data_IF_192298512408
#
_entry.id   IF_192298512408
#
_cell.length_a   1.000
_cell.length_b   1.000
_cell.length_c   1.000
_cell.angle_alpha   90.00
_cell.angle_beta   90.00
_cell.angle_gamma   90.00
#
_symmetry.space_group_name_H-M   'P 1'
#
loop_
_entity.id
_entity.type
_entity.pdbx_description
1 polymer ?
#
# COMPACT_ATOMS: atom_id res chain seq x y z
N UNK A 1 4.54 2.64 34.18
CA UNK A 1 4.53 4.19 34.43
C UNK A 1 3.13 5.00 33.45
N UNK A 2 2.78 5.52 34.90
CA UNK A 2 1.06 6.07 34.55
C UNK A 2 1.66 7.44 33.42
N UNK A 3 -0.02 6.47 32.74
CA UNK A 3 -1.04 7.83 31.80
C UNK A 3 -2.16 7.31 31.68
N UNK A 4 -2.99 8.34 32.43
CA UNK A 4 -4.55 8.37 31.98
C UNK A 4 -5.34 9.10 31.19
N UNK A 5 -6.21 8.91 30.54
CA UNK A 5 -7.05 9.53 29.78
C UNK A 5 -8.66 8.94 29.60
N UNK A 6 -9.69 8.81 29.94
CA UNK A 6 -11.06 8.46 29.13
C UNK A 6 -11.23 9.53 27.99
N UNK A 7 -12.01 8.84 26.63
CA UNK A 7 -12.69 9.97 26.42
C UNK A 7 -13.98 8.95 25.74
N UNK A 8 -15.18 8.65 25.63
CA UNK A 8 -16.69 7.90 25.65
C UNK A 8 -16.98 9.69 24.41
N UNK A 9 -16.48 8.86 23.12
CA UNK A 9 -17.44 9.94 21.72
C UNK A 9 -18.37 8.76 21.37
N UNK A 10 -20.07 8.52 21.72
CA UNK A 10 -21.04 7.87 21.31
C UNK A 10 -21.24 8.90 19.65
N UNK A 11 -20.61 7.88 18.53
CA UNK A 11 -20.65 8.72 17.27
C UNK A 11 -22.21 8.43 16.55
N UNK A 12 -23.13 9.47 17.12
CA UNK A 12 -24.64 9.24 16.82
C UNK A 12 -24.41 8.88 14.87
N UNK A 13 -25.51 8.14 14.33
CA UNK A 13 -25.69 7.11 13.51
C UNK A 13 -25.94 8.33 12.15
N UNK A 14 -26.30 9.95 12.38
CA UNK A 14 -26.51 10.53 11.49
C UNK A 14 -25.82 10.80 10.56
N UNK A 15 -24.89 10.42 10.08
CA UNK A 15 -23.91 10.80 9.48
C UNK A 15 -23.70 9.81 7.74
N UNK A 16 -24.49 8.83 8.03
CA UNK A 16 -24.49 8.20 6.86
C UNK A 16 -25.19 8.17 5.97
N UNK A 17 -25.85 9.40 5.23
CA UNK A 17 -26.70 9.84 4.33
C UNK A 17 -25.75 10.57 2.89
N UNK A 18 -24.05 10.79 2.79
CA UNK A 18 -23.65 11.58 1.95
C UNK A 18 -22.93 10.15 1.40
N UNK A 19 -23.22 9.11 1.82
CA UNK A 19 -22.47 7.68 0.94
C UNK A 19 -22.65 7.44 -0.58
N UNK A 20 -23.09 8.12 -1.47
CA UNK A 20 -23.86 7.58 -2.79
C UNK A 20 -23.16 7.44 -3.44
N UNK A 21 -21.80 7.04 -3.70
CA UNK A 21 -21.29 6.72 -5.07
C UNK A 21 -19.67 6.43 -4.31
N UNK A 22 -19.71 5.41 -3.67
CA UNK A 22 -18.33 4.74 -3.22
C UNK A 22 -19.07 3.39 -3.42
N UNK A 23 -18.37 2.29 -3.90
CA UNK A 23 -18.38 0.66 -4.09
C UNK A 23 -18.73 0.05 -2.94
N UNK A 24 -19.88 -0.10 -2.39
CA UNK A 24 -20.67 -0.08 -1.50
C UNK A 24 -19.93 -1.40 -0.37
N UNK A 25 -18.84 -2.29 -0.57
CA UNK A 25 -19.18 -3.67 -0.03
C UNK A 25 -17.67 -3.78 0.97
N UNK A 26 -16.43 -3.38 0.33
CA UNK A 26 -14.96 -3.23 0.77
C UNK A 26 -14.88 -2.28 1.78
N UNK A 27 -15.27 -0.91 1.38
CA UNK A 27 -14.87 -0.05 2.37
C UNK A 27 -15.90 -0.05 3.58
N UNK A 28 -17.17 -0.32 3.66
CA UNK A 28 -18.49 -0.72 4.56
C UNK A 28 -17.50 -1.95 5.92
N UNK A 29 -16.65 -2.75 5.12
CA UNK A 29 -16.19 -3.84 5.98
C UNK A 29 -14.76 -3.41 6.59
N UNK A 30 -13.97 -2.26 5.73
CA UNK A 30 -13.08 -1.83 6.46
C UNK A 30 -13.25 -0.69 7.79
N UNK A 31 -14.55 -0.62 7.54
CA UNK A 31 -14.93 0.60 8.55
C UNK A 31 -15.39 0.01 9.53
N UNK A 32 -16.03 -1.35 9.77
CA UNK A 32 -16.21 -2.22 10.66
C UNK A 32 -15.19 -3.07 11.44
N UNK A 33 -14.30 -3.10 10.68
CA UNK A 33 -12.82 -4.00 11.25
C UNK A 33 -12.00 -3.19 11.70
N UNK A 34 -12.13 -1.53 11.52
CA UNK A 34 -11.46 -0.80 12.18
C UNK A 34 -12.26 -0.61 13.28
N UNK A 35 -13.72 -0.57 13.79
CA UNK A 35 -14.08 -0.37 14.67
C UNK A 35 -13.69 -1.40 16.20
N UNK A 36 -13.68 -2.66 15.51
CA UNK A 36 -13.67 -3.94 16.28
C UNK A 36 -12.10 -4.36 16.75
N UNK A 37 -11.08 -3.21 16.06
CA UNK A 37 -9.69 -3.81 16.34
C UNK A 37 -9.47 -2.81 17.18
N UNK A 38 -9.87 -1.88 17.88
CA UNK A 38 -9.76 -0.69 18.63
C UNK A 38 -9.63 -1.30 20.13
N UNK A 39 -10.51 -2.22 19.84
CA UNK A 39 -10.74 -2.82 21.54
C UNK A 39 -9.49 -4.12 22.04
N UNK A 40 -8.62 -4.21 21.31
CA UNK A 40 -8.06 -5.81 21.44
C UNK A 40 -6.33 -5.61 20.60
N UNK A 41 -5.46 -6.52 22.12
CA UNK A 41 -4.35 -6.96 21.07
C UNK A 41 -3.00 -6.72 21.89
N UNK A 42 -2.33 -6.75 22.43
CA UNK A 42 -1.32 -6.22 23.13
C UNK A 42 0.05 -7.47 22.76
N UNK A 43 -0.43 -8.83 22.33
CA UNK A 43 0.51 -9.81 22.32
C UNK A 43 0.83 -10.60 20.94
N UNK A 44 0.36 -10.02 19.89
CA UNK A 44 0.78 -10.52 18.75
C UNK A 44 2.01 -9.83 17.93
N UNK A 45 2.04 -9.08 18.66
CA UNK A 45 2.77 -8.25 17.62
C UNK A 45 4.50 -8.74 17.64
N UNK A 46 5.10 -9.44 18.62
CA UNK A 46 6.60 -9.87 19.21
C UNK A 46 6.83 -10.75 17.90
N UNK A 47 5.82 -11.50 17.33
CA UNK A 47 5.93 -12.58 16.77
C UNK A 47 5.78 -12.78 14.91
N UNK A 48 5.25 -11.51 14.79
CA UNK A 48 5.32 -10.53 13.12
C UNK A 48 6.19 -10.00 12.76
N UNK A 49 7.19 -10.01 11.18
CA UNK A 49 7.90 -8.68 10.76
C UNK A 49 7.61 -8.81 9.78
N UNK A 50 7.67 -7.42 9.00
CA UNK A 50 7.79 -6.74 7.63
C UNK A 50 8.90 -6.53 7.57
N UNK A 51 9.42 -6.62 5.93
CA UNK A 51 10.40 -6.54 5.37
C UNK A 51 9.84 -5.76 3.78
N UNK A 52 10.24 -4.70 3.49
CA UNK A 52 10.35 -3.67 2.91
C UNK A 52 10.60 -4.08 1.31
N UNK A 53 10.47 -3.55 0.22
CA UNK A 53 11.40 -3.94 -0.84
C UNK A 53 9.90 -3.29 -2.03
N UNK A 54 11.25 -2.39 -2.97
CA UNK A 54 10.99 -1.72 -3.85
C UNK A 54 11.23 -0.05 -3.94
N UNK A 55 10.35 0.74 -4.32
CA UNK A 55 10.60 2.16 -4.73
C UNK A 55 10.78 3.29 -3.66
N UNK A 56 9.48 2.39 -2.74
CA UNK A 56 9.76 3.96 -1.29
C UNK A 56 10.54 3.52 -0.38
N UNK A 57 10.56 5.05 0.38
CA UNK A 57 11.43 5.56 1.17
C UNK A 57 12.12 5.06 2.49
N UNK A 58 11.34 4.00 2.69
CA UNK A 58 11.39 3.51 3.92
C UNK A 58 11.77 1.51 3.27
N UNK A 59 12.34 1.23 4.79
CA UNK A 59 13.55 -0.28 4.71
C UNK A 59 13.43 -0.90 3.33
N UNK A 60 14.68 -1.09 3.16
CA UNK A 60 15.14 -1.36 1.77
C UNK A 60 14.71 -0.61 0.60
N UNK A 61 13.94 -0.14 0.64
CA UNK A 61 13.24 0.62 -0.81
C UNK A 61 14.15 1.46 -1.27
N UNK A 62 13.78 2.12 -3.28
CA UNK A 62 15.58 2.79 -3.51
C UNK A 62 15.30 3.65 -4.16
N UNK A 63 15.21 5.05 -4.32
CA UNK A 63 14.85 6.01 -4.99
C UNK A 63 15.12 5.64 -6.85
N UNK A 64 14.14 5.51 -7.78
CA UNK A 64 14.93 5.41 -9.20
C UNK A 64 14.84 3.71 -9.26
N UNK A 65 14.79 2.64 -8.36
CA UNK A 65 15.19 1.26 -8.43
C UNK A 65 13.87 0.37 -9.92
N UNK A 66 14.26 -0.27 -10.52
CA UNK A 66 13.66 -1.30 -11.39
C UNK A 66 13.76 -2.37 -10.75
N UNK A 67 12.80 -3.48 -10.74
CA UNK A 67 13.20 -5.25 -10.74
C UNK A 67 14.61 -5.73 -10.83
N UNK A 68 15.07 -5.42 -12.36
CA UNK A 68 16.52 -5.11 -12.21
C UNK A 68 17.89 -4.74 -11.42
N UNK A 69 17.02 -3.24 -11.82
CA UNK A 69 18.61 -2.61 -10.62
C UNK A 69 18.68 -2.93 -9.04
N UNK A 70 17.26 -2.96 -8.68
CA UNK A 70 17.19 -3.62 -7.24
C UNK A 70 18.06 -4.63 -6.90
N UNK A 71 17.82 -5.77 -7.33
CA UNK A 71 18.53 -7.06 -7.18
C UNK A 71 20.08 -6.79 -7.97
N UNK A 72 20.20 -5.92 -9.29
CA UNK A 72 21.49 -6.32 -9.74
C UNK A 72 22.54 -5.43 -8.40
N UNK A 73 21.81 -4.25 -8.13
CA UNK A 73 22.00 -3.59 -7.03
C UNK A 73 22.59 -3.48 -5.33
N UNK A 74 22.09 -5.22 -5.31
CA UNK A 74 22.44 -6.02 -3.88
C UNK A 74 21.44 -5.88 -3.21
N UNK A 75 20.40 -4.75 -2.82
CA UNK A 75 19.76 -5.13 -2.88
C UNK A 75 18.40 -5.70 -2.19
N UNK A 76 17.95 -6.58 -3.71
CA UNK A 76 17.04 -7.63 -3.38
C UNK A 76 18.10 -8.71 -2.22
N UNK A 77 19.02 -8.97 -2.11
CA UNK A 77 19.61 -9.82 -1.08
C UNK A 77 19.34 -9.59 0.02
N UNK A 78 19.95 -7.80 0.22
CA UNK A 78 19.27 -7.39 1.26
C UNK A 78 18.32 -7.54 1.85
N UNK A 79 17.20 -7.61 1.39
CA UNK A 79 15.92 -7.85 1.47
C UNK A 79 15.74 -9.48 2.12
N UNK A 80 16.18 -10.13 1.26
CA UNK A 80 16.05 -11.87 1.49
C UNK A 80 17.10 -12.19 2.83
N UNK A 81 17.98 -11.56 3.17
CA UNK A 81 19.14 -12.16 4.29
C UNK A 81 18.16 -11.27 5.35
N UNK A 82 17.61 -10.46 5.53
CA UNK A 82 16.72 -9.84 6.56
C UNK A 82 15.58 -10.62 6.74
N UNK A 83 14.62 -11.19 5.72
CA UNK A 83 13.88 -12.11 5.55
C UNK A 83 14.29 -13.53 6.42
N UNK A 84 15.15 -14.08 5.86
CA UNK A 84 15.83 -15.33 6.15
C UNK A 84 16.32 -15.04 7.78
N UNK A 85 16.47 -13.70 8.43
CA UNK A 85 16.99 -13.83 9.57
C UNK A 85 15.92 -14.16 10.63
N UNK A 86 14.62 -12.92 10.14
CA UNK A 86 13.32 -12.84 10.79
C UNK A 86 12.74 -14.49 11.35
N UNK A 87 12.71 -14.86 10.12
CA UNK A 87 12.48 -16.37 9.82
C UNK A 87 13.04 -17.29 10.30
N UNK A 88 14.54 -17.32 11.05
CA UNK A 88 15.52 -17.80 11.65
C UNK A 88 15.31 -17.44 13.31
N UNK A 89 14.50 -16.53 13.22
CA UNK A 89 14.32 -16.60 14.48
C UNK A 89 12.63 -17.16 15.07
N UNK A 90 12.24 -17.16 14.54
CA UNK A 90 10.79 -17.82 15.03
C UNK A 90 9.38 -17.34 14.33
N UNK A 91 10.18 -15.68 13.58
CA UNK A 91 9.03 -15.27 13.33
C UNK A 91 8.44 -15.30 12.31
N UNK A 92 6.87 -14.95 12.08
CA UNK A 92 6.27 -15.20 10.45
C UNK A 92 6.69 -13.71 10.00
N UNK A 93 7.07 -13.82 9.10
CA UNK A 93 8.05 -12.73 8.08
C UNK A 93 6.79 -12.46 6.68
N UNK A 94 6.49 -11.43 6.63
CA UNK A 94 5.93 -11.03 5.16
C UNK A 94 7.09 -9.86 4.27
N UNK A 95 7.19 -10.00 3.50
CA UNK A 95 7.88 -8.96 2.41
C UNK A 95 6.83 -8.39 1.39
N UNK A 96 6.52 -7.30 1.64
CA UNK A 96 5.99 -6.57 0.72
C UNK A 96 6.64 -5.79 -0.36
N UNK A 97 6.19 -6.27 -1.82
CA UNK A 97 6.90 -6.27 -3.27
C UNK A 97 6.12 -5.14 -4.24
N UNK A 98 6.87 -3.73 -4.07
CA UNK A 98 6.24 -2.73 -5.04
C UNK A 98 6.84 -1.98 -6.60
N UNK A 99 7.10 -2.32 -7.42
CA UNK A 99 7.79 -1.59 -8.81
C UNK A 99 6.36 -1.11 -9.80
N UNK A 100 7.10 -1.08 -10.21
CA UNK A 100 6.02 -0.15 -11.79
C UNK A 100 6.80 1.13 -12.37
N UNK A 101 7.00 2.49 -11.59
CA UNK A 101 7.41 3.58 -12.05
C UNK A 101 8.54 3.71 -13.22
N UNK A 102 9.82 2.86 -12.49
CA UNK A 102 10.89 3.13 -12.99
C UNK A 102 11.32 1.92 -14.34
N UNK A 103 11.04 0.80 -13.92
CA UNK A 103 10.12 -0.26 -15.44
C UNK A 103 9.49 -0.18 -16.24
N UNK A 104 8.60 0.83 -15.97
CA UNK A 104 8.12 0.77 -17.35
C UNK A 104 8.91 2.01 -18.41
N UNK A 105 10.07 2.69 -17.91
CA UNK A 105 10.87 3.35 -18.58
C UNK A 105 11.97 2.70 -19.29
N UNK A 106 12.40 1.10 -19.18
CA UNK A 106 13.43 0.31 -19.36
C UNK A 106 12.67 -1.23 -19.54
N UNK A 107 11.58 -1.45 -19.56
CA UNK A 107 11.09 -2.44 -19.99
C UNK A 107 9.94 -2.74 -19.87
N UNK A 108 8.94 -3.87 -21.11
CA UNK A 108 8.02 -4.27 -20.82
C UNK A 108 7.32 -4.38 -19.60
N UNK A 109 5.65 -4.46 -19.69
CA UNK A 109 5.34 -5.04 -18.26
C UNK A 109 5.77 -6.28 -18.09
N UNK A 110 5.39 -6.97 -19.10
CA UNK A 110 5.49 -8.71 -19.13
C UNK A 110 7.20 -9.47 -18.54
N UNK A 111 7.99 -8.45 -18.99
CA UNK A 111 9.66 -8.83 -18.57
C UNK A 111 9.47 -8.04 -17.19
N UNK A 112 8.64 -7.32 -16.65
CA UNK A 112 8.79 -6.67 -14.89
C UNK A 112 7.96 -8.07 -14.24
N UNK A 113 6.56 -8.73 -14.71
CA UNK A 113 5.99 -9.88 -14.58
C UNK A 113 7.09 -10.97 -14.53
N UNK A 114 8.11 -11.27 -15.13
CA UNK A 114 8.73 -12.57 -14.89
C UNK A 114 9.55 -11.99 -13.87
N UNK A 115 10.51 -10.90 -13.22
CA UNK A 115 11.24 -10.71 -12.35
C UNK A 115 10.64 -10.60 -10.69
N UNK A 116 9.07 -9.96 -11.22
CA UNK A 116 8.36 -10.11 -9.74
C UNK A 116 8.22 -11.50 -9.63
N UNK A 117 7.71 -12.36 -10.50
CA UNK A 117 7.54 -14.00 -10.19
C UNK A 117 8.85 -14.67 -9.48
N UNK A 118 9.84 -14.32 -10.02
CA UNK A 118 10.98 -14.69 -9.74
C UNK A 118 11.65 -13.88 -7.82
N UNK A 119 10.46 -12.89 -7.62
CA UNK A 119 11.23 -11.99 -6.40
C UNK A 119 9.86 -13.18 -5.13
N UNK A 120 8.83 -13.40 -5.89
CA UNK A 120 7.60 -14.18 -5.14
C UNK A 120 8.76 -15.56 -4.63
N UNK A 121 8.99 -16.24 -5.39
CA UNK A 121 9.80 -17.81 -5.67
C UNK A 121 10.95 -17.37 -4.39
N UNK A 122 11.38 -16.59 -4.65
CA UNK A 122 13.01 -16.55 -3.55
C UNK A 122 12.25 -15.86 -2.19
N UNK A 123 11.25 -15.03 -1.73
CA UNK A 123 11.01 -15.22 -0.64
C UNK A 123 10.35 -16.63 -0.31
N UNK A 124 9.65 -16.99 -0.78
CA UNK A 124 8.97 -18.00 -0.20
C UNK A 124 10.19 -19.13 -0.08
N UNK A 125 11.56 -19.00 -1.10
CA UNK A 125 12.86 -19.79 -0.39
C UNK A 125 13.29 -19.68 0.59
N UNK A 126 13.08 -18.40 1.53
CA UNK A 126 13.55 -18.14 2.75
C UNK A 126 12.81 -18.43 4.09
N UNK A 127 11.47 -19.02 3.78
CA UNK A 127 10.16 -19.44 4.52
C UNK A 127 9.68 -18.02 5.05
N UNK A 128 9.31 -16.60 4.19
CA UNK A 128 8.76 -15.44 4.33
C UNK A 128 7.80 -15.37 3.01
N UNK A 129 6.51 -15.12 3.53
CA UNK A 129 5.40 -14.54 2.48
C UNK A 129 5.45 -13.56 2.01
N UNK A 130 5.15 -13.45 0.56
CA UNK A 130 5.24 -12.47 -0.41
C UNK A 130 3.89 -11.56 -0.55
N UNK A 131 3.81 -10.39 -0.52
CA UNK A 131 2.78 -9.29 -0.79
C UNK A 131 3.19 -8.34 -1.50
N UNK A 132 2.33 -8.93 -2.92
CA UNK A 132 2.51 -8.07 -4.09
C UNK A 132 1.62 -6.50 -3.88
N UNK A 133 2.09 -5.66 -4.06
CA UNK A 133 1.49 -4.05 -4.39
C UNK A 133 1.73 -3.42 -5.52
N UNK A 134 0.47 -3.41 -6.33
CA UNK A 134 0.74 -2.64 -7.53
C UNK A 134 1.24 -1.04 -7.24
N UNK A 135 2.28 -0.53 -8.25
CA UNK A 135 2.61 0.76 -8.40
C UNK A 135 1.49 1.64 -8.05
N UNK A 136 1.54 3.02 -7.08
CA UNK A 136 0.81 3.99 -7.02
C UNK A 136 0.47 4.86 -8.43
N UNK A 137 -1.03 5.46 -8.28
CA UNK A 137 -0.61 6.10 -9.61
C UNK A 137 -0.62 7.00 -9.39
N UNK A 138 0.23 7.71 -10.90
CA UNK A 138 0.72 9.38 -11.06
C UNK A 138 -0.54 10.20 -10.81
N UNK A 139 -0.48 11.46 -10.51
CA UNK A 139 -1.03 12.18 -10.77
C UNK A 139 -1.35 13.23 -11.88
N UNK A 140 -1.19 12.55 -12.86
CA UNK A 140 -1.54 13.22 -14.71
C UNK A 140 -2.79 12.89 -14.67
N UNK A 141 -3.64 13.89 -14.93
CA UNK A 141 -4.70 14.53 -14.89
C UNK A 141 -5.31 14.62 -16.70
N UNK A 142 -6.35 13.92 -17.12
CA UNK A 142 -6.38 14.24 -18.74
C UNK A 142 -7.09 15.83 -18.44
N UNK A 143 -7.40 16.63 -20.22
CA UNK A 143 -7.59 17.36 -20.22
C UNK A 143 -9.20 17.79 -19.52
N UNK A 144 -9.87 17.06 -19.09
CA UNK A 144 -11.13 17.19 -18.36
C UNK A 144 -10.94 17.28 -16.74
N UNK A 145 -9.62 17.39 -16.72
CA UNK A 145 -9.86 17.07 -14.75
C UNK A 145 -10.37 16.31 -14.21
N UNK A 146 -10.96 15.49 -14.37
CA UNK A 146 -11.81 14.54 -14.00
C UNK A 146 -10.71 13.17 -13.87
N UNK A 147 -9.98 12.91 -14.85
CA UNK A 147 -10.02 11.22 -15.33
C UNK A 147 -8.46 11.63 -15.37
N UNK A 148 -7.97 10.11 -14.46
CA UNK A 148 -6.21 10.23 -14.41
C UNK A 148 -5.73 9.91 -15.82
N UNK A 149 -4.69 10.14 -16.57
CA UNK A 149 -4.56 9.86 -17.79
C UNK A 149 -3.13 8.41 -17.41
N UNK A 150 -3.51 7.19 -17.37
CA UNK A 150 -3.03 6.26 -16.65
C UNK A 150 -1.47 5.71 -17.34
N UNK A 151 -1.05 6.18 -17.12
CA UNK A 151 0.59 5.62 -18.04
C UNK A 151 0.63 4.24 -17.37
N UNK A 152 0.09 3.93 -16.05
CA UNK A 152 1.15 2.65 -15.19
C UNK A 152 0.25 1.53 -15.42
N UNK A 153 -1.10 1.19 -16.04
CA UNK A 153 -2.31 0.58 -15.86
C UNK A 153 -1.36 -0.82 -16.40
N UNK A 154 -0.96 -0.74 -17.11
CA UNK A 154 -0.42 -2.33 -18.04
C UNK A 154 0.86 -2.61 -16.74
N UNK A 155 1.51 -2.18 -15.94
CA UNK A 155 2.66 -2.40 -14.89
C UNK A 155 1.67 -2.90 -13.88
N UNK A 156 0.65 -2.01 -13.61
CA UNK A 156 0.05 -2.43 -12.44
C UNK A 156 -0.73 -3.81 -12.58
N UNK A 157 -1.42 -4.24 -14.15
CA UNK A 157 -2.02 -5.78 -14.34
C UNK A 157 -1.25 -7.09 -14.21
N UNK A 158 0.10 -6.37 -14.51
CA UNK A 158 0.94 -7.56 -14.59
C UNK A 158 1.36 -7.58 -13.35
N UNK A 159 1.59 -6.71 -12.13
CA UNK A 159 1.57 -7.23 -10.67
C UNK A 159 0.29 -8.00 -10.49
N UNK A 160 -1.10 -7.94 -10.93
CA UNK A 160 -1.93 -8.48 -10.65
C UNK A 160 -2.09 -9.94 -10.91
N UNK A 161 -1.67 -10.08 -11.86
CA UNK A 161 -1.37 -11.36 -12.83
C UNK A 161 -0.32 -12.41 -12.39
N UNK A 162 1.01 -11.68 -12.01
CA UNK A 162 1.84 -12.56 -10.93
C UNK A 162 1.45 -12.90 -9.59
N UNK A 163 0.56 -11.63 -9.21
CA UNK A 163 -0.46 -12.47 -7.90
C UNK A 163 -1.38 -13.22 -8.55
N UNK A 164 -2.14 -13.63 -9.37
CA UNK A 164 -2.58 -14.97 -9.25
C UNK A 164 -1.81 -15.86 -9.95
N UNK A 165 -1.12 -15.89 -10.27
CA UNK A 165 -0.40 -17.03 -11.08
C UNK A 165 0.27 -17.67 -10.02
N UNK A 166 1.25 -16.65 -8.98
CA UNK A 166 1.47 -17.78 -7.82
C UNK A 166 0.74 -17.43 -6.21
N UNK A 167 -0.28 -17.03 -6.76
CA UNK A 167 -1.19 -17.02 -5.28
C UNK A 167 -0.80 -16.59 -4.63
N UNK A 168 -0.40 -14.88 -4.45
CA UNK A 168 0.21 -14.34 -3.63
C UNK A 168 -1.15 -13.61 -2.52
N UNK A 169 -0.72 -12.54 -1.51
CA UNK A 169 -1.36 -11.72 -1.12
C UNK A 169 -1.28 -10.82 -2.51
N UNK A 170 -1.89 -9.90 -2.42
CA UNK A 170 -1.90 -8.46 -3.48
C UNK A 170 -2.97 -7.08 -2.75
N UNK A 171 -2.14 -6.43 -2.72
CA UNK A 171 -2.99 -4.76 -2.77
C UNK A 171 -3.16 -3.81 -3.76
N UNK A 172 -4.08 -3.66 -4.49
CA UNK A 172 -3.93 -2.98 -5.52
C UNK A 172 -3.85 -1.55 -4.94
N UNK A 173 -3.19 -0.50 -4.52
CA UNK A 173 -2.85 0.79 -4.90
C UNK A 173 -3.41 1.43 -5.86
N UNK A 174 -3.10 0.98 -7.02
CA UNK A 174 -2.86 1.59 -8.34
C UNK A 174 -4.76 1.73 -8.64
N UNK A 175 -5.63 1.15 -8.43
CA UNK A 175 -6.78 1.38 -8.62
C UNK A 175 -7.56 2.50 -7.50
N UNK A 176 -7.25 2.14 -6.36
CA UNK A 176 -7.41 2.79 -5.17
C UNK A 176 -6.87 4.32 -4.82
N UNK A 177 -5.73 4.11 -5.45
CA UNK A 177 -5.12 5.82 -5.46
C UNK A 177 -5.69 6.58 -6.68
N UNK A 178 -5.92 5.68 -7.81
CA UNK A 178 -6.22 6.75 -8.64
C UNK A 178 -7.84 6.44 -8.60
N UNK A 179 -8.75 6.07 -8.01
CA UNK A 179 -9.86 6.43 -7.73
C UNK A 179 -9.94 7.98 -6.47
N UNK A 180 -8.92 7.50 -5.59
CA UNK A 180 -8.76 8.72 -4.59
C UNK A 180 -8.49 10.27 -5.24
N UNK A 181 -7.55 10.03 -6.49
CA UNK A 181 -6.94 10.96 -6.47
C UNK A 181 -7.98 11.64 -7.76
N UNK A 182 -8.78 10.79 -8.61
CA UNK A 182 -9.60 11.71 -9.37
C UNK A 182 -11.20 11.97 -8.73
N UNK A 183 -11.45 11.43 -6.87
CA UNK A 183 -12.69 11.80 -6.20
C UNK A 183 -11.96 13.27 -5.55
N UNK A 184 -11.06 13.29 -5.68
CA UNK A 184 -10.03 14.80 -4.62
C UNK A 184 -9.67 15.53 -5.25
N UNK A 185 -9.86 15.53 -7.01
CA UNK A 185 -9.53 16.35 -8.09
C UNK A 185 -7.97 16.88 -8.21
N UNK A 186 -7.32 17.32 -9.05
CA UNK A 186 -5.84 18.01 -9.61
C UNK A 186 -5.39 18.72 -8.59
N UNK A 187 -6.69 19.69 -7.73
CA UNK A 187 -5.84 20.69 -7.23
C UNK A 187 -5.00 20.17 -5.70
N UNK A 188 -6.11 19.42 -5.53
CA UNK A 188 -5.95 18.50 -4.07
C UNK A 188 -5.06 17.45 -4.23
N UNK A 189 -5.01 16.99 -5.55
CA UNK A 189 -3.90 15.86 -5.60
C UNK A 189 -2.61 16.28 -5.65
N UNK A 190 -2.49 17.33 -6.49
CA UNK A 190 -0.97 17.91 -6.35
C UNK A 190 -0.45 18.74 -5.11
N UNK A 191 -1.49 18.93 -4.44
CA UNK A 191 -0.80 19.27 -2.64
C UNK A 191 -0.24 17.71 -2.10
N UNK A 192 -0.45 17.50 -2.77
CA UNK A 192 0.27 15.54 -2.06
C UNK A 192 1.84 15.32 -3.05
N UNK A 193 2.26 15.87 -4.07
CA UNK A 193 3.46 16.16 -4.66
C UNK A 193 4.53 17.10 -3.64
N UNK A 194 5.56 16.08 -4.18
CA UNK A 194 7.12 17.00 -3.59
C UNK A 194 7.38 18.18 -4.23
N UNK A 195 6.80 18.13 -5.71
CA UNK A 195 6.91 19.44 -6.33
C UNK A 195 6.22 19.78 -6.86
N UNK A 196 5.39 20.84 -7.27
CA UNK A 196 4.00 21.60 -8.15
C UNK A 196 3.74 20.89 -9.09
N UNK A 197 5.21 20.51 -9.80
CA UNK A 197 4.89 19.81 -11.21
C UNK A 197 5.36 18.45 -11.08
N UNK A 198 5.72 17.65 -10.03
CA UNK A 198 5.77 16.61 -10.03
C UNK A 198 5.22 15.38 -9.54
N UNK A 199 4.68 14.85 -10.40
CA UNK A 199 2.89 14.15 -10.69
C UNK A 199 3.38 12.60 -10.19
N UNK A 200 4.83 12.49 -9.64
CA UNK A 200 5.41 11.29 -9.66
C UNK A 200 5.63 10.60 -8.18
N UNK A 201 6.57 11.62 -7.41
CA UNK A 201 6.97 11.83 -6.15
C UNK A 201 6.04 12.93 -5.55
N UNK A 202 6.04 11.93 -3.87
CA UNK A 202 5.34 12.72 -2.39
C UNK A 202 6.04 13.13 -2.30
N UNK A 203 5.04 14.36 -1.07
CA UNK A 203 5.78 14.44 -0.13
C UNK A 203 5.57 14.12 1.25
N UNK A 204 5.36 14.47 2.33
CA UNK A 204 5.07 14.21 3.72
C UNK A 204 3.79 13.55 3.52
N UNK A 205 2.82 14.74 3.49
CA UNK A 205 1.14 14.25 3.05
C UNK A 205 1.22 13.25 2.28
N UNK A 206 1.60 13.31 0.97
CA UNK A 206 1.07 11.99 0.22
C UNK A 206 1.50 10.97 0.66
N UNK A 207 2.86 11.39 1.45
CA UNK A 207 3.23 9.66 1.33
C UNK A 207 2.43 9.36 3.08
N UNK A 208 2.16 9.91 3.67
CA UNK A 208 0.84 9.48 5.10
C UNK A 208 -0.21 9.05 4.35
N UNK A 209 -0.92 9.74 3.07
CA UNK A 209 -2.02 9.14 3.13
C UNK A 209 -1.94 8.10 1.95
N UNK A 210 -1.18 7.92 0.93
CA UNK A 210 -0.94 6.75 0.49
C UNK A 210 -0.32 5.69 1.09
N UNK A 211 -0.21 5.57 2.56
CA UNK A 211 0.80 4.72 3.38
C UNK A 211 -0.10 4.61 4.21
N UNK A 212 -1.26 5.55 4.69
CA UNK A 212 -2.36 4.90 5.10
C UNK A 212 -3.19 4.04 4.30
N UNK A 213 -3.51 3.82 3.12
CA UNK A 213 -4.56 3.31 2.09
C UNK A 213 -3.41 1.96 2.29
N UNK A 214 -1.99 1.65 1.82
CA UNK A 214 -1.40 0.39 2.03
C UNK A 214 -1.62 -0.26 3.43
N UNK A 215 -1.69 0.53 4.07
CA UNK A 215 -1.71 0.17 5.52
C UNK A 215 -3.58 -1.19 6.09
N UNK A 216 -4.45 0.17 5.64
CA UNK A 216 -5.98 0.05 5.34
C UNK A 216 -5.92 -1.06 4.25
N UNK A 217 -5.81 -1.32 3.15
CA UNK A 217 -5.98 -2.13 2.62
C UNK A 217 -5.22 -3.90 3.16
N UNK A 218 -4.30 -3.75 3.85
CA UNK A 218 -3.46 -4.82 4.69
C UNK A 218 -4.46 -5.27 5.83
N UNK A 219 -4.98 -4.55 6.28
CA UNK A 219 -6.31 -4.27 7.32
C UNK A 219 -7.28 -5.54 7.31
N UNK A 220 -7.69 -4.99 5.80
CA UNK A 220 -9.19 -5.99 4.85
C UNK A 220 -8.45 -7.06 5.04
N UNK A 221 -7.08 -6.82 4.32
CA UNK A 221 -7.53 -8.24 3.65
C UNK A 221 -6.59 -9.38 3.78
N UNK A 222 -5.72 -9.15 5.06
CA UNK A 222 -4.75 -9.85 5.64
C UNK A 222 -4.59 -9.92 7.14
N UNK A 223 -5.99 -9.32 7.92
CA UNK A 223 -6.59 -9.83 9.52
C UNK A 223 -7.05 -10.65 9.91
N UNK A 224 -6.99 -11.67 10.24
CA UNK A 224 -5.69 -11.45 10.94
C UNK A 224 -4.32 -12.09 11.03
N UNK A 225 -3.84 -12.53 10.08
CA UNK A 225 -2.53 -12.98 10.08
C UNK A 225 -1.73 -12.28 10.06
N UNK A 226 -1.21 -10.92 9.79
CA UNK A 226 -0.33 -10.41 10.16
C UNK A 226 -0.18 -9.12 11.07
N UNK A 227 -1.30 -9.92 12.09
CA UNK A 227 -0.76 -9.09 13.32
C UNK A 227 -1.41 -7.55 13.61
N UNK A 228 -1.31 -6.43 14.42
CA UNK A 228 -2.31 -5.17 14.78
C UNK A 228 -1.45 -4.69 13.67
N UNK A 229 -2.50 -4.19 12.90
CA UNK A 229 -2.65 -2.19 12.16
C UNK A 229 -3.02 -1.77 12.81
N UNK A 230 -2.22 -0.16 13.33
CA UNK A 230 -2.81 0.47 14.17
C UNK A 230 -4.01 1.17 13.37
N UNK A 231 -5.01 0.83 13.78
CA UNK A 231 -6.00 1.79 13.83
C UNK A 231 -5.93 3.37 13.49
N UNK A 232 -6.09 3.96 12.23
CA UNK A 232 -6.34 5.86 11.97
C UNK A 232 -7.43 6.51 11.65
N UNK A 233 -8.79 6.59 12.21
CA UNK A 233 -9.72 6.59 11.77
C UNK A 233 -10.11 7.84 11.35
N UNK A 234 -9.37 8.82 12.13
CA UNK A 234 -9.23 10.14 11.20
C UNK A 234 -8.60 10.29 9.91
N UNK A 235 -7.63 10.25 9.49
CA UNK A 235 -7.34 9.88 8.51
C UNK A 235 -7.98 8.75 7.30
N UNK A 236 -8.04 7.42 7.51
CA UNK A 236 -8.56 6.66 6.88
C UNK A 236 -9.75 6.93 6.28
N UNK A 237 -11.08 7.50 6.92
CA UNK A 237 -12.34 7.88 6.81
C UNK A 237 -12.44 8.82 5.72
N UNK A 238 -11.40 10.04 6.00
CA UNK A 238 -11.95 10.82 5.16
C UNK A 238 -11.14 10.40 3.16
N UNK A 239 -10.43 9.74 3.29
CA UNK A 239 -9.40 9.08 2.24
C UNK A 239 -10.59 8.02 1.97
N UNK A 240 -11.48 6.83 2.45
CA UNK A 240 -11.99 6.04 1.76
C UNK A 240 -13.43 6.80 1.66
N UNK A 241 -13.76 8.12 1.74
CA UNK A 241 -14.52 8.57 1.10
C UNK A 241 -14.31 10.15 0.34
N UNK A 242 -13.35 9.61 -0.05
CA UNK A 242 -13.15 10.44 -1.43
C UNK A 242 -12.78 12.39 -0.81
N UNK A 243 -12.65 12.74 0.65
CA UNK A 243 -12.70 14.04 0.60
C UNK A 243 -10.87 14.11 1.19
N UNK A 244 -10.45 14.72 0.26
CA UNK A 244 -9.19 15.79 0.15
C UNK A 244 -8.38 15.93 1.93
N UNK A 245 -7.63 15.21 2.17
CA UNK A 245 -6.56 15.51 3.45
C UNK A 245 -5.50 16.37 3.12
N UNK A 246 -5.33 17.16 3.97
CA UNK A 246 -4.20 18.52 3.20
C UNK A 246 -4.71 19.36 2.25
#
# INVERSE_FOLDING_TARGET
MRLVAASTAILSLASLAAAAAVPRDEVSDLIAKFIKAESQWKQEWANTSYVLSGDSTTANGQNGATTVSFRNGGRWNLTLESAKSEVANGRKTWVTIQFGHNDMKVMSAEAMGVNLAKFVDEVRGVGAEPILITSLTRRNFNADNVTVNDTLGPWADATIAVSEEKQTHLLDLHKWSMWYVEKIGPDAAHRLNRLPDDNTHLNTNGTTVFGRMVADLMAVKLLPEIGPILPNISLSLPVWTGKAVY
#
